data_IF_473281733216
#
_entry.id   IF_473281733216
#
_cell.length_a   1.000
_cell.length_b   1.000
_cell.length_c   1.000
_cell.angle_alpha   90.00
_cell.angle_beta   90.00
_cell.angle_gamma   90.00
#
_symmetry.space_group_name_H-M   'P 1'
#
loop_
_entity.id
_entity.type
_entity.pdbx_description
1 polymer ?
#
# COMPACT_ATOMS: atom_id res chain seq x y z
N UNK A 1 0.94 16.98 -3.72
CA UNK A 1 0.46 16.19 -2.63
C UNK A 1 0.67 14.93 -1.89
N UNK A 2 0.49 14.57 -0.91
CA UNK A 2 0.84 13.49 -0.17
C UNK A 2 0.03 13.03 0.52
N UNK A 3 -0.38 11.97 0.90
CA UNK A 3 -1.15 10.75 1.31
C UNK A 3 -0.60 11.32 2.97
N UNK A 4 -1.06 11.38 3.84
CA UNK A 4 -1.28 11.14 5.41
C UNK A 4 -1.90 10.27 5.81
N UNK A 5 -1.22 9.37 6.36
CA UNK A 5 -1.62 8.09 7.50
C UNK A 5 -2.19 8.27 8.98
N UNK A 6 -3.04 8.29 9.42
CA UNK A 6 -2.75 8.38 10.94
C UNK A 6 -2.88 7.04 11.63
N UNK A 7 -1.27 6.53 12.08
CA UNK A 7 -1.55 5.10 12.40
C UNK A 7 -2.32 5.16 14.45
N UNK A 8 -3.24 4.47 14.17
CA UNK A 8 -3.89 3.56 14.91
C UNK A 8 -4.24 2.02 15.04
N UNK A 9 -3.35 1.24 15.20
CA UNK A 9 -3.25 0.06 15.52
C UNK A 9 -3.56 -0.85 14.40
N UNK A 10 -2.29 -1.28 13.95
CA UNK A 10 -2.08 -3.09 13.82
C UNK A 10 -2.33 -3.19 11.74
N UNK A 11 -1.90 -3.09 11.09
CA UNK A 11 -1.99 -4.17 9.55
C UNK A 11 -1.61 -5.12 10.09
N UNK A 12 -2.34 -6.38 10.33
CA UNK A 12 -2.65 -7.56 10.22
C UNK A 12 -2.73 -8.05 8.92
N UNK A 13 -2.19 -8.30 8.03
CA UNK A 13 -1.43 -9.10 6.76
C UNK A 13 -1.82 -10.95 7.11
N UNK A 14 -3.08 -11.61 7.26
CA UNK A 14 -3.06 -12.71 7.40
C UNK A 14 -2.16 -13.40 6.11
N UNK A 15 -1.05 -14.00 5.41
CA UNK A 15 -1.13 -14.39 4.81
C UNK A 15 -1.09 -16.02 4.72
N UNK A 16 -1.49 -16.63 3.78
CA UNK A 16 -1.55 -18.53 3.65
C UNK A 16 -0.16 -18.66 2.77
N UNK A 17 0.54 -19.31 3.11
CA UNK A 17 1.73 -19.95 2.27
C UNK A 17 1.46 -21.16 2.14
N UNK A 18 1.07 -21.87 0.98
CA UNK A 18 1.34 -22.93 0.35
C UNK A 18 2.75 -23.20 -0.13
N UNK A 19 3.43 -24.28 0.17
CA UNK A 19 4.44 -24.95 -0.37
C UNK A 19 4.60 -25.19 -2.00
N UNK A 20 4.69 -24.51 -3.10
CA UNK A 20 4.93 -25.60 -4.40
C UNK A 20 6.18 -26.33 -4.72
N UNK A 21 5.89 -27.57 -4.96
CA UNK A 21 7.16 -28.46 -5.23
C UNK A 21 7.98 -28.17 -6.69
N UNK A 22 9.29 -28.16 -6.67
CA UNK A 22 10.57 -28.09 -7.01
C UNK A 22 10.84 -29.43 -7.57
N UNK A 23 11.80 -28.82 -8.78
CA UNK A 23 11.77 -29.87 -10.25
C UNK A 23 13.45 -29.71 -9.90
N UNK A 24 14.14 -30.78 -10.18
CA UNK A 24 15.41 -30.88 -9.88
C UNK A 24 16.45 -30.84 -11.38
N UNK A 25 17.41 -30.24 -11.08
CA UNK A 25 18.74 -30.18 -12.32
C UNK A 25 20.09 -30.95 -11.68
N UNK A 26 21.16 -31.33 -12.49
CA UNK A 26 22.23 -32.33 -12.32
C UNK A 26 22.79 -31.24 -11.51
N UNK A 27 23.88 -31.61 -10.46
CA UNK A 27 24.74 -31.06 -9.51
C UNK A 27 25.92 -30.90 -9.28
N UNK A 28 26.93 -29.66 -9.14
CA UNK A 28 28.08 -29.71 -8.43
C UNK A 28 28.55 -30.04 -7.49
N UNK A 29 29.43 -30.30 -6.73
CA UNK A 29 29.62 -30.78 -5.03
C UNK A 29 30.73 -29.02 -4.60
N UNK A 30 29.96 -28.78 -3.87
CA UNK A 30 30.11 -28.06 -2.99
C UNK A 30 28.85 -28.41 -1.78
N UNK A 31 29.30 -28.30 -0.56
CA UNK A 31 28.25 -29.10 0.52
C UNK A 31 27.35 -27.93 0.58
N UNK A 32 26.56 -28.41 -0.50
CA UNK A 32 24.99 -27.28 -0.26
C UNK A 32 24.35 -27.91 0.84
N UNK A 33 24.00 -26.63 1.37
CA UNK A 33 22.69 -26.73 2.74
C UNK A 33 21.71 -27.50 1.46
N UNK A 34 20.79 -28.51 2.21
CA UNK A 34 19.85 -29.31 1.09
C UNK A 34 18.83 -28.07 1.05
N UNK A 35 18.67 -26.77 1.55
CA UNK A 35 17.61 -25.43 1.98
C UNK A 35 18.26 -24.72 0.54
N UNK A 36 19.57 -24.67 0.08
CA UNK A 36 20.00 -23.57 -1.04
C UNK A 36 19.22 -23.75 -2.05
N UNK A 37 18.89 -22.64 -2.57
CA UNK A 37 18.66 -22.57 -3.94
C UNK A 37 17.53 -22.07 -4.22
N UNK A 38 16.98 -21.60 -5.24
CA UNK A 38 15.84 -21.23 -5.99
C UNK A 38 14.71 -21.28 -5.09
N UNK A 39 13.29 -20.46 -4.86
CA UNK A 39 12.58 -21.12 -4.46
C UNK A 39 10.99 -19.93 -4.59
N UNK A 40 9.88 -19.96 -4.75
CA UNK A 40 8.93 -19.16 -5.04
C UNK A 40 7.98 -18.92 -4.18
N UNK A 41 7.58 -17.59 -3.74
CA UNK A 41 6.32 -17.74 -2.98
C UNK A 41 4.84 -17.01 -3.91
N UNK A 42 4.16 -17.28 -3.47
CA UNK A 42 2.64 -16.54 -3.45
C UNK A 42 1.57 -16.38 -2.68
N UNK A 43 0.65 -15.03 -2.21
CA UNK A 43 0.25 -15.56 -0.90
C UNK A 43 -0.89 -14.51 -2.11
N UNK A 44 -1.89 -14.34 -1.13
CA UNK A 44 -3.61 -13.60 -0.78
C UNK A 44 -3.55 -13.08 0.47
N UNK A 45 -4.30 -11.56 0.48
CA UNK A 45 -4.78 -10.96 1.78
C UNK A 45 -5.91 -10.36 1.29
N UNK A 46 -6.51 -9.47 2.54
CA UNK A 46 -7.17 -8.70 3.06
C UNK A 46 -6.46 -7.57 3.05
N UNK A 47 -6.28 -6.11 2.72
CA UNK A 47 -5.87 -5.05 3.23
C UNK A 47 -7.02 -4.27 3.76
N UNK A 48 -6.55 -3.99 5.17
CA UNK A 48 -7.60 -2.85 6.00
C UNK A 48 -7.02 -1.65 5.99
N UNK A 49 -7.41 -0.62 5.03
CA UNK A 49 -6.51 0.28 5.34
C UNK A 49 -6.75 1.32 6.42
N UNK A 50 -6.06 1.86 7.44
CA UNK A 50 -6.60 3.20 8.23
C UNK A 50 -7.26 4.57 7.44
N UNK A 51 -7.19 5.47 8.36
CA UNK A 51 -7.97 6.77 7.93
C UNK A 51 -6.77 7.02 7.10
N UNK A 52 -6.94 8.10 5.70
CA UNK A 52 -6.35 8.58 5.04
C UNK A 52 -6.26 10.29 4.78
N UNK A 53 -5.26 11.11 4.63
CA UNK A 53 -5.55 12.56 4.49
C UNK A 53 -5.23 12.57 3.34
N UNK A 54 -5.25 13.23 2.45
CA UNK A 54 -4.99 14.12 1.06
C UNK A 54 -4.72 15.81 1.51
N UNK A 55 -3.16 16.39 1.42
CA UNK A 55 -2.76 17.85 1.09
C UNK A 55 -2.31 18.37 0.33
N UNK A 56 -2.39 19.08 0.14
CA UNK A 56 -0.53 19.94 -0.63
C UNK A 56 0.58 20.06 0.15
N UNK A 57 1.44 19.15 -0.62
CA UNK A 57 2.99 19.56 0.57
C UNK A 57 3.54 21.04 0.30
N UNK A 58 2.79 21.69 -1.13
CA UNK A 58 2.87 22.90 -0.41
C UNK A 58 1.93 23.57 -1.44
N UNK A 59 1.47 23.86 -0.87
CA UNK A 59 -0.27 24.68 -0.70
C UNK A 59 0.25 25.58 -1.54
N UNK A 60 1.18 27.40 -1.65
CA UNK A 60 1.54 28.08 -2.37
C UNK A 60 2.20 27.50 -3.75
N UNK A 61 2.39 26.36 -4.29
CA UNK A 61 2.92 25.76 -5.43
C UNK A 61 1.90 25.86 -6.84
N UNK A 62 2.85 26.77 -7.33
CA UNK A 62 2.34 27.19 -9.02
C UNK A 62 2.42 26.75 -10.02
N UNK A 63 3.70 25.23 -10.14
CA UNK A 63 3.92 24.14 -11.05
C UNK A 63 4.58 23.45 -9.96
N UNK A 64 3.30 21.86 -10.08
CA UNK A 64 2.39 22.26 -10.86
C UNK A 64 1.41 23.07 -9.53
N UNK A 65 0.67 23.57 -10.16
CA UNK A 65 0.05 24.50 -9.08
C UNK A 65 -1.09 23.31 -7.90
N UNK A 66 -1.26 23.96 -6.86
CA UNK A 66 -1.70 23.27 -5.62
C UNK A 66 -2.97 22.72 -5.87
N UNK A 67 -3.53 21.26 -6.04
CA UNK A 67 -4.92 21.13 -5.42
C UNK A 67 -5.85 21.81 -5.01
N UNK A 68 -5.55 21.97 -3.10
CA UNK A 68 -6.22 22.39 -2.79
C UNK A 68 -5.69 23.77 -2.44
N UNK A 69 -4.71 24.21 -2.09
CA UNK A 69 -4.24 25.06 -2.26
C UNK A 69 -4.51 25.51 -0.39
N UNK A 70 -3.81 27.19 -0.59
CA UNK A 70 -3.40 27.56 1.23
C UNK A 70 -5.11 28.14 1.53
N UNK A 71 -5.08 27.76 2.92
CA UNK A 71 -6.64 27.93 3.98
C UNK A 71 -6.88 27.58 4.91
N UNK A 72 -7.67 27.95 5.46
CA UNK A 72 -8.61 27.11 6.65
C UNK A 72 -9.70 26.96 5.50
N UNK A 73 -10.38 25.07 5.94
CA UNK A 73 -11.49 25.24 5.55
C UNK A 73 -12.70 25.36 6.63
N UNK A 74 -13.43 24.78 5.81
CA UNK A 74 -14.93 25.08 6.57
C UNK A 74 -14.84 24.57 8.47
N UNK A 75 -13.64 23.89 8.27
CA UNK A 75 -13.80 23.38 10.03
C UNK A 75 -12.89 23.95 11.10
N UNK A 76 -11.85 24.69 10.14
CA UNK A 76 -10.41 25.60 11.09
C UNK A 76 -9.10 25.26 10.16
N UNK A 77 -9.56 23.72 9.85
CA UNK A 77 -7.99 22.82 9.49
C UNK A 77 -7.73 23.48 8.39
N UNK A 78 -6.22 23.17 8.04
CA UNK A 78 -5.89 23.33 6.30
C UNK A 78 -6.88 22.52 5.54
N UNK A 79 -7.13 23.36 3.87
CA UNK A 79 -7.16 22.62 3.38
C UNK A 79 -7.29 20.95 2.63
N UNK A 80 -8.04 20.03 3.21
CA UNK A 80 -7.60 18.82 2.85
C UNK A 80 -8.74 17.77 2.82
N UNK A 81 -8.56 16.39 1.86
CA UNK A 81 -9.54 15.32 2.06
C UNK A 81 -9.29 14.27 2.83
N UNK A 82 -10.07 14.35 3.85
CA UNK A 82 -9.76 13.09 4.84
C UNK A 82 -10.86 11.82 4.66
N UNK A 83 -10.08 10.65 4.89
CA UNK A 83 -11.27 9.34 4.58
C UNK A 83 -10.99 7.74 4.72
N UNK A 84 -11.12 6.91 4.21
CA UNK A 84 -10.19 6.30 4.16
C UNK A 84 -10.27 5.47 2.89
N UNK A 85 -9.45 4.31 2.64
CA UNK A 85 -9.90 3.44 1.26
C UNK A 85 -10.45 2.25 2.08
N UNK A 86 -11.38 1.65 1.27
CA UNK A 86 -12.21 0.14 1.43
C UNK A 86 -11.15 -0.82 1.61
N UNK A 87 -11.69 -2.30 1.95
CA UNK A 87 -10.90 -3.08 2.14
C UNK A 87 -10.67 -3.80 0.76
N UNK A 88 -9.46 -4.42 0.36
CA UNK A 88 -8.62 -4.48 -0.66
C UNK A 88 -8.26 -5.99 -0.63
N UNK A 89 -8.60 -6.64 -1.76
CA UNK A 89 -7.60 -7.62 -2.16
C UNK A 89 -6.10 -7.44 -2.48
N UNK A 90 -5.05 -8.25 -1.76
CA UNK A 90 -3.78 -8.40 -1.84
C UNK A 90 -3.38 -9.49 -2.75
N UNK A 91 -2.43 -9.35 -3.38
CA UNK A 91 -1.96 -10.40 -4.44
C UNK A 91 -0.63 -10.37 -4.19
N UNK A 92 -0.06 -11.29 -3.54
CA UNK A 92 1.61 -11.03 -3.28
C UNK A 92 2.46 -12.16 -4.40
N UNK A 93 3.35 -11.81 -4.62
CA UNK A 93 4.46 -12.98 -5.71
C UNK A 93 5.77 -12.80 -4.82
N UNK A 94 6.81 -13.74 -4.78
CA UNK A 94 7.89 -13.34 -4.14
C UNK A 94 8.67 -14.38 -5.29
N UNK A 95 9.66 -14.02 -5.20
CA UNK A 95 10.99 -14.97 -6.36
C UNK A 95 12.66 -15.16 -5.57
N UNK A 96 12.96 -15.78 -4.89
CA UNK A 96 14.13 -15.16 -3.66
C UNK A 96 15.26 -16.74 -4.52
N UNK A 97 16.44 -16.40 -3.51
CA UNK A 97 17.60 -17.30 -3.41
C UNK A 97 17.69 -17.63 -2.15
N UNK A 98 18.06 -18.83 -1.43
CA UNK A 98 18.44 -19.11 -0.43
C UNK A 98 19.87 -19.61 -0.05
N UNK A 99 20.80 -19.11 0.27
CA UNK A 99 21.83 -19.33 0.08
C UNK A 99 22.46 -20.44 1.22
N UNK A 100 21.91 -20.49 2.55
CA UNK A 100 22.28 -21.26 3.56
C UNK A 100 20.96 -21.32 4.44
N UNK A 101 20.42 -21.74 5.87
CA UNK A 101 19.87 -21.60 6.95
C UNK A 101 19.46 -20.58 7.16
N UNK A 102 20.35 -19.18 7.15
CA UNK A 102 20.47 -17.86 7.74
C UNK A 102 20.26 -17.14 6.77
N UNK A 103 20.61 -17.00 5.47
CA UNK A 103 20.97 -16.08 4.57
C UNK A 103 19.50 -16.21 3.52
N UNK A 104 18.90 -15.64 2.42
CA UNK A 104 17.72 -15.14 1.76
C UNK A 104 17.84 -13.72 1.48
N UNK A 105 17.59 -13.88 0.14
CA UNK A 105 17.33 -12.43 -0.29
C UNK A 105 16.11 -13.08 -1.24
N UNK A 106 14.98 -12.04 -1.44
CA UNK A 106 13.94 -12.45 -2.41
C UNK A 106 13.53 -11.00 -3.12
N UNK A 107 13.23 -11.00 -4.08
CA UNK A 107 12.22 -10.13 -5.05
C UNK A 107 10.74 -9.98 -4.38
N UNK A 108 10.25 -9.13 -4.05
CA UNK A 108 8.60 -8.98 -3.63
C UNK A 108 7.76 -8.25 -4.62
N UNK A 109 6.74 -8.64 -5.19
CA UNK A 109 6.03 -7.83 -5.72
C UNK A 109 4.75 -8.01 -5.30
N UNK A 110 4.18 -6.72 -4.71
CA UNK A 110 2.55 -6.93 -4.47
C UNK A 110 1.86 -6.25 -5.39
N UNK A 111 0.16 -6.78 -5.41
CA UNK A 111 -0.37 -6.17 -6.53
C UNK A 111 -2.43 -5.94 -5.39
N UNK A 112 -2.75 -4.87 -5.46
CA UNK A 112 -3.63 -4.17 -5.11
C UNK A 112 -4.92 -3.64 -6.37
N UNK A 113 -5.95 -4.73 -6.67
CA UNK A 113 -6.36 -4.49 -8.63
C UNK A 113 -7.71 -3.25 -8.42
N UNK A 114 -8.52 -3.54 -6.58
CA UNK A 114 -9.19 -2.11 -6.56
C UNK A 114 -8.83 -1.31 -5.07
N UNK A 115 -8.76 0.16 -5.19
CA UNK A 115 -8.37 0.54 -3.94
C UNK A 115 -9.08 1.43 -4.52
N UNK A 116 -10.28 1.58 -3.99
CA UNK A 116 -11.59 2.70 -3.84
C UNK A 116 -11.14 3.16 -2.44
N UNK A 117 -11.13 4.67 -2.89
CA UNK A 117 -11.02 5.92 -1.66
C UNK A 117 -12.49 6.88 -1.53
N UNK A 118 -12.72 6.80 -0.27
CA UNK A 118 -14.19 7.53 0.20
C UNK A 118 -13.93 7.97 1.35
N UNK A 119 -13.99 9.52 1.48
CA UNK A 119 -13.95 10.63 2.44
C UNK A 119 -14.64 11.68 2.40
N UNK A 120 -14.19 12.70 2.84
CA UNK A 120 -14.83 14.29 3.44
C UNK A 120 -13.71 15.10 2.66
N UNK A 121 -14.06 16.09 2.39
CA UNK A 121 -13.41 17.24 1.96
C UNK A 121 -14.03 18.52 2.93
N UNK A 122 -12.66 19.45 3.11
CA UNK A 122 -13.67 20.10 4.10
C UNK A 122 -12.95 21.80 3.28
N UNK A 123 -13.16 22.00 2.03
CA UNK A 123 -13.75 23.21 1.13
C UNK A 123 -14.02 24.28 1.22
N UNK A 124 -13.88 25.19 1.40
CA UNK A 124 -14.85 26.53 1.18
C UNK A 124 -16.13 26.52 0.19
N UNK A 125 -17.34 26.09 0.22
CA UNK A 125 -17.96 26.27 -1.10
C UNK A 125 -19.66 25.91 -0.41
N UNK A 126 -20.63 25.99 -1.42
CA UNK A 126 -21.55 26.31 -0.93
C UNK A 126 -22.75 24.91 -0.84
N UNK A 127 -21.60 23.79 -0.93
CA UNK A 127 -21.84 21.86 -0.40
C UNK A 127 -21.78 22.27 1.29
N UNK A 128 -21.39 23.20 1.81
CA UNK A 128 -21.45 23.19 3.26
C UNK A 128 -20.04 22.30 3.79
N UNK A 129 -21.12 22.07 5.02
CA UNK A 129 -19.84 20.67 5.71
C UNK A 129 -20.07 19.43 5.41
N UNK A 130 -21.08 18.96 4.81
CA UNK A 130 -20.77 17.58 3.55
C UNK A 130 -20.57 17.85 2.41
N UNK A 131 -18.80 17.22 2.22
CA UNK A 131 -19.08 16.80 1.16
C UNK A 131 -17.71 15.92 0.48
N UNK A 132 -18.25 14.71 0.13
CA UNK A 132 -18.00 13.68 0.08
C UNK A 132 -17.05 13.80 -1.41
N UNK A 133 -15.97 12.93 -1.14
CA UNK A 133 -15.13 12.54 -2.48
C UNK A 133 -14.99 11.51 -2.32
N UNK A 134 -14.14 10.79 -3.68
CA UNK A 134 -13.93 9.48 -3.77
C UNK A 134 -13.04 9.64 -5.11
N UNK A 135 -12.58 8.34 -5.01
CA UNK A 135 -11.26 8.05 -6.17
C UNK A 135 -11.49 6.54 -6.06
N UNK A 136 -11.03 6.01 -7.58
CA UNK A 136 -10.65 4.54 -8.30
C UNK A 136 -9.49 4.65 -8.03
N UNK A 137 -8.47 4.02 -7.38
CA UNK A 137 -7.32 4.15 -7.81
C UNK A 137 -7.19 2.38 -8.46
N UNK A 138 -6.98 2.45 -9.46
CA UNK A 138 -6.68 0.93 -10.41
C UNK A 138 -5.54 0.83 -11.16
#
# INVERSE_FOLDING_TARGET
MHARTTPHLALAILSLTLPLLAFSGPASHAQADPAAGPYGRLGGGIDWPESTGFADDNCASQRPAALFGCGAGNNGRPLEASGSFDPALVVEGAVGYRFNRWIRVEALLSWRPDLDFSGQSNFLGAAGPNQPVGANVS
#
